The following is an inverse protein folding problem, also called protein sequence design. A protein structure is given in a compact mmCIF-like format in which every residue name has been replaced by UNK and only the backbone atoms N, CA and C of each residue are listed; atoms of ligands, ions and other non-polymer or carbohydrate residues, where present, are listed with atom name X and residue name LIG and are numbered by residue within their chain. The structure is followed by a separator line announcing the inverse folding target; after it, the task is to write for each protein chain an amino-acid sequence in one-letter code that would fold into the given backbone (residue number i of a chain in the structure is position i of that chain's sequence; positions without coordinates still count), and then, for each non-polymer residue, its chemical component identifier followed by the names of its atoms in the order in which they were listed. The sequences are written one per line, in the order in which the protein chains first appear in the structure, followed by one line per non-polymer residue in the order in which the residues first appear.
data_IF_925935429418
#
_entry.id   IF_925935429418
#
_cell.length_a   1.000
_cell.length_b   1.000
_cell.length_c   1.000
_cell.angle_alpha   90.00
_cell.angle_beta   90.00
_cell.angle_gamma   90.00
#
_symmetry.space_group_name_H-M   'P 1'
#
loop_
_entity.id
_entity.type
_entity.pdbx_description
1 polymer ?
#
# COMPACT_ATOMS: atom_id res chain seq x y z
N UNK A 1 22.33 17.65 -10.33
CA UNK A 1 22.36 18.28 -8.97
C UNK A 1 23.47 18.99 -8.72
N UNK A 2 24.91 18.76 -8.68
CA UNK A 2 25.93 19.61 -8.00
C UNK A 2 25.73 21.09 -8.87
N UNK A 3 25.77 21.17 -10.01
CA UNK A 3 25.67 22.46 -11.02
C UNK A 3 24.20 23.33 -10.36
N UNK A 4 23.06 22.48 -10.27
CA UNK A 4 21.83 23.28 -10.04
C UNK A 4 22.00 24.22 -8.37
N UNK A 5 22.57 23.46 -7.36
CA UNK A 5 23.13 23.65 -5.65
C UNK A 5 24.39 24.71 -6.11
N UNK A 6 25.07 24.73 -7.04
CA UNK A 6 25.89 25.90 -7.17
C UNK A 6 25.77 27.10 -7.78
N UNK A 7 24.42 27.11 -8.50
CA UNK A 7 23.50 28.07 -9.67
C UNK A 7 22.14 28.41 -9.16
N UNK A 8 21.75 27.33 -8.80
CA UNK A 8 20.35 28.03 -8.44
C UNK A 8 19.92 28.19 -7.10
N UNK A 9 19.52 29.47 -6.68
CA UNK A 9 19.36 30.04 -5.08
C UNK A 9 18.35 29.04 -4.31
N UNK A 10 17.03 28.29 -4.69
CA UNK A 10 16.41 27.93 -4.17
C UNK A 10 16.71 26.47 -3.60
N UNK A 11 17.90 25.60 -4.76
CA UNK A 11 18.70 24.60 -4.51
C UNK A 11 19.62 24.38 -3.46
N UNK A 12 20.52 25.40 -3.77
CA UNK A 12 21.62 25.75 -2.59
C UNK A 12 21.23 25.64 -1.43
N UNK A 13 20.14 25.91 -0.82
CA UNK A 13 19.57 25.96 0.88
C UNK A 13 19.04 25.27 0.94
N UNK A 14 18.87 24.39 0.09
CA UNK A 14 17.90 22.41 0.81
C UNK A 14 18.78 21.97 1.55
N UNK A 15 17.83 21.27 2.50
CA UNK A 15 18.34 20.46 3.15
C UNK A 15 17.90 19.18 3.79
N UNK A 16 18.33 18.00 4.03
CA UNK A 16 17.76 16.74 4.26
C UNK A 16 16.26 16.80 4.78
N UNK A 17 16.11 17.62 5.50
CA UNK A 17 14.92 17.93 6.72
C UNK A 17 14.26 18.79 5.34
N UNK A 18 14.33 19.74 4.79
CA UNK A 18 13.20 20.78 3.88
C UNK A 18 12.76 19.60 2.47
N UNK A 19 13.95 18.64 2.71
CA UNK A 19 13.39 17.81 1.14
C UNK A 19 12.57 16.66 1.78
N UNK A 20 12.44 16.59 2.81
CA UNK A 20 11.28 15.16 3.18
C UNK A 20 9.97 15.35 2.43
N UNK A 21 9.16 16.58 2.72
CA UNK A 21 7.56 16.25 2.25
C UNK A 21 7.99 15.83 0.60
N UNK A 22 8.65 16.56 -0.32
CA UNK A 22 8.76 16.16 -1.17
C UNK A 22 9.28 14.91 -1.75
N UNK A 23 9.98 14.23 -1.19
CA UNK A 23 10.60 12.54 -1.21
C UNK A 23 8.91 11.74 -0.89
N UNK A 24 8.02 12.21 0.05
CA UNK A 24 7.21 11.45 0.37
C UNK A 24 6.19 11.85 -0.82
N UNK A 25 5.83 13.04 -1.67
CA UNK A 25 4.92 13.39 -2.48
C UNK A 25 5.41 12.43 -3.37
N UNK A 26 6.54 12.57 -3.89
CA UNK A 26 7.14 11.81 -5.09
C UNK A 26 7.18 10.33 -5.30
N UNK A 27 6.89 9.51 -3.65
CA UNK A 27 6.98 8.68 -3.63
C UNK A 27 5.15 7.94 -3.78
N UNK A 28 4.49 9.35 -3.63
CA UNK A 28 3.04 8.55 -3.68
C UNK A 28 2.97 8.75 -5.46
N UNK A 29 3.29 9.78 -6.15
CA UNK A 29 3.15 10.25 -7.42
C UNK A 29 3.58 9.11 -8.42
N UNK A 30 4.40 8.23 -8.36
CA UNK A 30 4.86 7.06 -8.46
C UNK A 30 3.77 6.37 -8.27
N UNK A 31 3.68 6.15 -7.00
CA UNK A 31 2.15 4.54 -7.02
C UNK A 31 1.06 4.95 -7.73
N UNK A 32 0.60 6.29 -7.35
CA UNK A 32 -0.46 7.15 -8.49
C UNK A 32 -0.19 6.52 -9.96
N UNK A 33 0.98 6.99 -10.67
CA UNK A 33 0.99 6.52 -12.11
C UNK A 33 1.28 4.91 -12.15
N UNK A 34 1.97 4.21 -11.37
CA UNK A 34 1.73 2.44 -11.66
C UNK A 34 0.06 2.55 -11.13
N UNK A 35 -0.39 3.08 -10.68
CA UNK A 35 -2.00 2.08 -10.53
C UNK A 35 -2.75 2.97 -12.00
N UNK A 36 -2.36 3.95 -12.44
CA UNK A 36 -3.01 4.48 -13.60
C UNK A 36 -2.42 3.96 -14.86
N UNK A 37 -1.62 3.21 -14.96
CA UNK A 37 -1.00 1.98 -16.30
C UNK A 37 -0.41 2.97 -17.33
N UNK A 38 0.02 4.59 -17.52
CA UNK A 38 0.64 5.36 -18.08
C UNK A 38 2.32 4.95 -18.08
N UNK A 39 2.65 4.40 -18.98
CA UNK A 39 4.31 4.22 -18.77
C UNK A 39 5.00 5.72 -19.32
N UNK A 40 4.09 6.86 -19.58
CA UNK A 40 4.76 7.72 -19.97
C UNK A 40 4.89 8.84 -18.62
N UNK A 41 3.70 9.02 -18.01
CA UNK A 41 4.10 9.41 -16.72
C UNK A 41 4.52 8.60 -15.60
N UNK A 42 4.56 7.17 -15.75
CA UNK A 42 5.62 6.79 -14.82
C UNK A 42 7.04 6.61 -14.75
N UNK A 43 7.35 7.09 -16.23
CA UNK A 43 8.71 7.32 -16.39
C UNK A 43 9.01 8.47 -15.90
N UNK A 44 8.05 9.61 -16.15
CA UNK A 44 8.10 11.07 -15.41
C UNK A 44 8.58 11.60 -13.97
N UNK A 45 7.36 10.35 -13.51
CA UNK A 45 7.51 10.66 -11.64
C UNK A 45 8.96 9.70 -11.56
N UNK A 46 9.26 8.74 -12.08
CA UNK A 46 10.27 7.55 -11.60
C UNK A 46 11.75 8.76 -11.96
N UNK A 47 11.72 9.74 -12.68
CA UNK A 47 12.71 10.86 -12.73
C UNK A 47 12.55 11.60 -11.74
N UNK A 48 11.73 11.97 -11.13
CA UNK A 48 11.29 13.13 -10.05
C UNK A 48 11.75 12.43 -8.72
N UNK A 49 11.63 11.37 -8.48
CA UNK A 49 12.01 10.40 -7.60
C UNK A 49 13.37 9.84 -7.75
N UNK A 50 13.98 9.67 -8.36
CA UNK A 50 14.91 9.57 -8.90
C UNK A 50 16.47 11.07 -8.26
N UNK A 51 15.71 12.01 -8.87
CA UNK A 51 15.85 13.07 -8.66
C UNK A 51 15.95 13.38 -7.11
N UNK A 52 15.06 12.97 -5.93
CA UNK A 52 15.35 13.18 -4.49
C UNK A 52 16.13 12.37 -4.31
N UNK A 53 16.73 11.48 -4.89
CA UNK A 53 17.94 10.52 -4.31
C UNK A 53 19.07 10.73 -4.40
N UNK A 54 19.47 11.72 -5.92
CA UNK A 54 20.47 12.55 -6.13
C UNK A 54 20.65 13.70 -5.50
N UNK A 55 19.81 14.68 -4.98
CA UNK A 55 19.58 15.97 -4.40
C UNK A 55 20.38 15.16 -3.06
N UNK A 56 19.68 14.58 -2.50
CA UNK A 56 20.07 13.98 -0.98
C UNK A 56 21.68 13.27 -0.80
N UNK A 57 21.88 12.74 -2.32
CA UNK A 57 23.21 12.40 -1.81
C UNK A 57 24.16 13.56 -2.18
N UNK A 58 24.21 14.59 -2.74
CA UNK A 58 24.72 16.11 -3.17
C UNK A 58 25.02 16.68 -1.88
N UNK A 59 23.85 16.55 -1.13
CA UNK A 59 23.78 17.31 0.12
C UNK A 59 24.35 16.47 1.00
N UNK A 60 24.26 15.15 1.00
CA UNK A 60 25.64 13.85 1.93
C UNK A 60 26.95 14.59 1.45
N UNK A 61 27.36 14.55 0.41
CA UNK A 61 28.28 14.93 -0.30
C UNK A 61 29.09 16.12 0.22
N UNK A 62 28.17 17.43 0.38
CA UNK A 62 28.70 18.60 0.51
C UNK A 62 29.46 18.73 1.81
N UNK A 63 28.92 17.90 2.85
CA UNK A 63 29.07 17.66 4.29
C UNK A 63 30.09 16.56 4.52
N UNK A 64 30.62 16.04 3.55
CA UNK A 64 31.77 15.00 3.62
C UNK A 64 31.71 13.48 3.86
N UNK A 65 30.18 13.17 4.42
CA UNK A 65 29.45 11.85 4.64
C UNK A 65 29.34 10.39 3.50
N UNK A 66 28.91 10.86 2.32
CA UNK A 66 28.61 10.11 1.33
C UNK A 66 28.05 10.54 -0.09
N UNK A 67 28.22 10.05 -0.99
CA UNK A 67 27.99 10.85 -2.40
C UNK A 67 27.25 9.46 -3.34
N UNK A 68 26.56 9.81 -4.27
CA UNK A 68 25.80 9.35 -4.92
C UNK A 68 26.50 7.74 -5.44
N UNK A 69 28.02 7.59 -5.80
CA UNK A 69 28.67 6.71 -5.70
C UNK A 69 28.56 5.06 -4.52
N UNK A 70 28.83 5.78 -3.19
CA UNK A 70 28.48 5.00 -2.19
C UNK A 70 27.00 4.71 -1.93
N UNK A 71 26.26 5.60 -2.55
CA UNK A 71 24.67 4.63 -2.19
C UNK A 71 24.67 3.81 -2.99
N UNK A 72 25.04 3.74 -4.81
CA UNK A 72 24.84 2.46 -5.56
C UNK A 72 25.54 1.89 -5.38
N UNK A 73 26.83 2.11 -4.58
CA UNK A 73 27.78 0.33 -4.14
C UNK A 73 27.23 0.10 -2.92
N UNK A 74 26.45 1.08 -2.09
CA UNK A 74 25.87 -0.31 -1.07
C UNK A 74 24.32 -0.82 -1.79
N UNK A 75 24.06 -0.17 -2.40
CA UNK A 75 22.53 -0.83 -3.05
C UNK A 75 23.09 -1.96 -3.66
N UNK A 76 24.21 -2.23 -4.87
CA UNK A 76 24.69 -3.34 -5.43
C UNK A 76 25.51 -4.59 -4.22
N UNK A 77 26.17 -3.98 -3.30
CA UNK A 77 26.06 -4.95 -2.42
C UNK A 77 25.29 -6.09 -1.66
N UNK A 78 24.09 -5.03 -1.23
CA UNK A 78 22.85 -5.66 -0.44
C UNK A 78 22.29 -6.61 -1.71
N UNK A 79 22.27 -6.39 -2.78
CA UNK A 79 21.61 -6.95 -3.93
C UNK A 79 22.77 -8.42 -3.90
N UNK A 80 23.37 -8.12 -4.32
CA UNK A 80 24.69 -9.32 -3.92
C UNK A 80 24.50 -10.38 -2.89
N UNK A 81 24.68 -9.87 -1.82
CA UNK A 81 24.01 -10.51 -0.52
C UNK A 81 22.65 -10.89 -0.67
N UNK A 82 21.04 -10.57 -0.59
CA UNK A 82 20.24 -10.87 -0.91
C UNK A 82 20.20 -12.15 -2.11
N UNK A 83 21.00 -11.75 -3.09
CA UNK A 83 20.66 -13.27 -4.29
C UNK A 83 21.92 -14.15 -3.96
N UNK A 84 22.34 -15.00 -2.87
CA UNK A 84 23.18 -15.83 -2.92
C UNK A 84 22.69 -16.98 -4.10
N UNK A 85 21.80 -17.14 -4.74
CA UNK A 85 21.81 -18.20 -5.66
C UNK A 85 21.92 -17.78 -7.13
N UNK A 86 22.33 -16.55 -7.28
CA UNK A 86 23.05 -15.97 -8.07
C UNK A 86 24.54 -15.54 -8.24
N UNK A 87 24.75 -15.23 -6.82
CA UNK A 87 25.72 -14.59 -6.80
C UNK A 87 27.04 -14.90 -5.30
N UNK A 88 26.41 -16.69 -5.04
CA UNK A 88 27.31 -16.88 -3.81
C UNK A 88 27.05 -18.21 -4.06
N UNK A 89 26.66 -19.52 -3.09
CA UNK A 89 26.36 -20.61 -2.70
C UNK A 89 25.50 -21.30 -4.01
N UNK A 90 24.37 -20.81 -4.53
CA UNK A 90 23.57 -21.09 -5.29
C UNK A 90 21.92 -21.53 -4.51
N UNK A 91 22.10 -21.29 -2.92
CA UNK A 91 21.01 -21.44 -2.24
C UNK A 91 20.05 -20.76 -2.23
N UNK A 92 18.87 -20.57 -3.03
CA UNK A 92 17.67 -20.09 -2.83
C UNK A 92 17.02 -19.88 -1.51
N UNK A 93 17.51 -18.36 -0.88
CA UNK A 93 16.52 -18.53 0.54
C UNK A 93 15.59 -17.48 0.60
N UNK A 94 14.14 -17.25 1.72
CA UNK A 94 13.33 -16.06 1.92
C UNK A 94 14.05 -14.81 1.93
N UNK A 95 13.56 -14.12 1.53
CA UNK A 95 14.01 -12.42 1.90
C UNK A 95 14.33 -11.93 3.09
N UNK A 96 13.27 -12.57 4.07
CA UNK A 96 12.99 -12.29 5.59
C UNK A 96 13.72 -12.88 6.12
N UNK A 97 13.99 -14.50 5.98
CA UNK A 97 15.10 -15.24 6.63
C UNK A 97 16.50 -14.96 6.17
N UNK A 98 16.68 -14.19 5.51
CA UNK A 98 18.33 -13.75 4.96
C UNK A 98 18.17 -12.41 5.88
N UNK A 99 17.16 -11.41 5.87
CA UNK A 99 17.44 -10.56 6.71
C UNK A 99 17.62 -10.66 8.37
N UNK A 100 16.83 -11.55 9.03
CA UNK A 100 16.66 -12.34 10.75
C UNK A 100 17.78 -12.57 10.75
N UNK A 101 18.85 -13.20 9.87
CA UNK A 101 19.77 -14.10 9.94
C UNK A 101 21.25 -12.60 10.32
N UNK A 102 20.81 -11.66 9.65
CA UNK A 102 21.67 -11.06 9.61
C UNK A 102 21.54 -9.40 10.30
N UNK A 103 20.67 -9.46 10.81
CA UNK A 103 20.29 -7.94 11.67
C UNK A 103 19.88 -9.15 12.88
N UNK A 104 20.26 -9.03 14.22
CA UNK A 104 19.74 -9.56 15.18
C UNK A 104 19.12 -8.64 15.42
N UNK A 105 17.79 -8.40 15.46
CA UNK A 105 16.54 -7.46 15.85
C UNK A 105 16.18 -8.00 17.34
N UNK A 106 16.15 -6.84 17.87
CA UNK A 106 15.72 -7.54 19.47
C UNK A 106 14.16 -7.07 19.39
N UNK A 107 13.52 -6.59 18.55
CA UNK A 107 11.76 -6.82 18.81
C UNK A 107 11.55 -6.97 17.21
N UNK A 108 10.43 -7.27 16.57
CA UNK A 108 9.65 -7.57 15.85
C UNK A 108 9.70 -5.81 14.96
N UNK A 109 9.57 -4.79 15.41
CA UNK A 109 9.39 -3.15 14.90
C UNK A 109 10.99 -2.73 15.06
N UNK A 110 11.61 -3.26 15.08
CA UNK A 110 13.39 -2.60 14.98
C UNK A 110 13.21 -2.76 13.29
N UNK A 111 13.66 -0.80 13.26
CA UNK A 111 14.19 -0.56 11.40
C UNK A 111 12.65 -0.88 10.77
N UNK A 112 11.14 -0.82 11.56
CA UNK A 112 10.26 -0.13 10.55
C UNK A 112 9.88 1.20 10.59
N UNK A 113 10.20 2.13 9.56
CA UNK A 113 9.74 3.17 9.60
C UNK A 113 8.76 3.66 10.36
N UNK A 114 8.64 4.52 11.28
CA UNK A 114 7.57 5.05 11.97
C UNK A 114 6.29 5.78 11.32
N UNK A 115 6.79 6.33 10.55
CA UNK A 115 5.42 6.70 9.61
C UNK A 115 4.77 6.14 8.15
N UNK A 116 4.87 4.81 8.83
CA UNK A 116 4.61 3.60 7.76
C UNK A 116 3.30 3.39 7.98
N UNK A 117 1.80 3.82 6.96
CA UNK A 117 0.38 3.43 6.85
C UNK A 117 0.68 2.27 8.18
N UNK A 118 -0.84 2.27 8.44
CA UNK A 118 -0.91 1.34 9.44
C UNK A 118 -1.32 -0.23 8.87
N UNK A 119 -2.07 -0.48 7.86
CA UNK A 119 -1.88 -1.66 6.84
C UNK A 119 -0.89 -2.17 6.10
N UNK A 120 0.26 -1.38 6.00
CA UNK A 120 1.59 -1.45 5.59
C UNK A 120 2.36 -2.13 6.63
N UNK A 121 2.20 -1.26 7.87
CA UNK A 121 2.92 -2.10 8.95
C UNK A 121 2.66 -3.13 9.72
N UNK A 122 0.86 -3.77 9.69
CA UNK A 122 0.65 -4.65 10.17
C UNK A 122 1.00 -6.00 9.15
N UNK A 123 0.92 -5.79 7.96
CA UNK A 123 1.82 -6.71 6.85
C UNK A 123 3.24 -6.66 6.96
N UNK A 124 3.57 -5.86 7.16
CA UNK A 124 5.10 -6.13 7.39
C UNK A 124 5.64 -6.84 9.16
N UNK A 125 4.84 -6.36 9.97
CA UNK A 125 4.89 -7.47 11.12
C UNK A 125 4.72 -9.06 11.03
N UNK A 126 3.81 -9.02 10.18
CA UNK A 126 2.96 -10.41 10.07
C UNK A 126 4.38 -10.94 9.13
N UNK A 127 4.52 -10.60 8.02
CA UNK A 127 5.97 -10.84 7.41
C UNK A 127 7.24 -11.50 8.18
N UNK A 128 7.69 -10.21 8.91
CA UNK A 128 9.07 -10.82 10.19
C UNK A 128 8.33 -11.87 11.12
N UNK A 129 7.62 -11.84 11.89
CA UNK A 129 6.99 -12.84 12.56
C UNK A 129 6.65 -14.07 11.79
N UNK A 130 6.29 -14.49 10.31
CA UNK A 130 6.63 -15.66 9.29
C UNK A 130 7.66 -15.79 9.44
N UNK A 131 8.49 -15.21 9.39
CA UNK A 131 10.43 -15.10 8.71
C UNK A 131 11.06 -16.10 9.73
N UNK A 132 10.51 -15.89 11.20
CA UNK A 132 11.05 -16.92 12.41
C UNK A 132 10.20 -17.84 12.74
N UNK A 133 9.32 -18.35 11.86
CA UNK A 133 8.04 -19.47 11.89
C UNK A 133 7.29 -19.09 12.59
N UNK A 134 6.82 -18.15 12.81
CA UNK A 134 5.35 -17.89 13.49
C UNK A 134 4.57 -17.32 12.37
N UNK A 135 3.43 -18.34 12.07
CA UNK A 135 3.05 -18.26 10.31
C UNK A 135 2.21 -19.85 10.44
N UNK A 136 1.06 -19.15 9.62
CA UNK A 136 -0.10 -20.29 9.19
C UNK A 136 0.57 -20.96 8.46
N UNK A 137 0.23 -23.02 7.88
CA UNK A 137 0.66 -23.14 6.82
C UNK A 137 -0.13 -22.76 5.82
N UNK A 138 -1.38 -21.89 5.66
CA UNK A 138 -2.19 -22.06 4.72
C UNK A 138 -3.02 -21.12 4.86
N UNK A 139 -3.79 -20.36 3.75
CA UNK A 139 -4.91 -19.62 4.04
C UNK A 139 -6.36 -19.95 5.07
N UNK A 140 -6.46 -21.05 5.40
CA UNK A 140 -7.90 -21.51 6.37
C UNK A 140 -7.39 -20.75 7.45
N UNK A 141 -6.52 -21.09 8.21
CA UNK A 141 -5.82 -20.58 9.97
C UNK A 141 -6.13 -18.96 9.72
N UNK A 142 -5.70 -18.11 9.25
CA UNK A 142 -6.13 -16.63 9.05
C UNK A 142 -7.62 -16.30 8.44
N UNK A 143 -8.33 -17.05 8.15
CA UNK A 143 -9.58 -16.68 7.93
C UNK A 143 -10.59 -17.59 8.50
N UNK A 144 -10.37 -18.76 9.65
CA UNK A 144 -10.52 -18.77 10.65
C UNK A 144 -10.92 -18.02 11.70
N UNK A 145 -9.73 -17.38 11.71
CA UNK A 145 -9.28 -15.95 12.65
C UNK A 145 -10.25 -14.89 12.54
N UNK A 146 -10.74 -14.37 10.89
CA UNK A 146 -11.37 -13.10 10.63
C UNK A 146 -12.68 -13.45 11.02
N UNK A 147 -12.81 -15.16 11.08
CA UNK A 147 -14.57 -15.03 11.91
C UNK A 147 -14.68 -14.98 12.58
N UNK A 148 -13.56 -15.41 13.70
CA UNK A 148 -13.77 -15.23 15.32
C UNK A 148 -14.00 -13.72 15.50
N UNK A 149 -12.72 -13.00 14.89
CA UNK A 149 -12.91 -11.77 14.81
C UNK A 149 -14.02 -11.16 14.70
N UNK A 150 -14.87 -11.07 13.76
CA UNK A 150 -16.29 -11.06 13.46
C UNK A 150 -17.38 -11.84 14.41
N UNK A 151 -17.56 -12.43 15.00
CA UNK A 151 -17.79 -12.78 15.96
C UNK A 151 -17.49 -12.46 17.80
N UNK A 152 -16.48 -11.83 17.77
CA UNK A 152 -16.25 -11.39 19.32
C UNK A 152 -16.41 -9.30 18.60
N UNK A 153 -16.22 -8.83 17.75
CA UNK A 153 -17.04 -7.57 17.29
C UNK A 153 -18.72 -7.51 17.49
N UNK A 154 -19.11 -8.75 17.10
CA UNK A 154 -20.47 -8.77 17.10
C UNK A 154 -21.35 -8.85 18.39
N UNK A 155 -20.65 -9.28 19.86
CA UNK A 155 -20.94 -9.18 20.81
C UNK A 155 -20.90 -7.53 21.45
N UNK A 156 -20.01 -6.96 20.60
CA UNK A 156 -20.11 -5.47 21.20
C UNK A 156 -21.02 -4.29 20.67
N UNK A 157 -22.24 -5.67 19.26
CA UNK A 157 -23.30 -4.12 19.23
C UNK A 157 -24.18 -5.37 19.21
N UNK A 158 -25.55 -4.33 19.52
CA UNK A 158 -26.78 -4.91 19.69
C UNK A 158 -27.26 -5.19 18.96
N UNK A 159 -27.61 -6.42 18.72
CA UNK A 159 -28.37 -7.25 17.34
C UNK A 159 -29.67 -6.43 16.86
N UNK A 160 -30.65 -5.73 17.91
CA UNK A 160 -31.75 -5.34 17.45
C UNK A 160 -31.64 -3.77 17.61
N UNK A 161 -30.66 -3.17 17.83
CA UNK A 161 -30.99 -1.52 17.87
C UNK A 161 -29.35 -1.03 17.32
N UNK A 162 -28.36 -1.83 17.25
CA UNK A 162 -27.69 -1.38 16.55
C UNK A 162 -26.36 -0.64 17.41
N UNK A 163 -27.27 -0.32 18.86
CA UNK A 163 -26.63 0.30 19.72
C UNK A 163 -24.76 -0.36 20.07
N UNK A 164 -24.03 0.25 20.70
CA UNK A 164 -22.76 -0.39 20.65
C UNK A 164 -23.11 -0.04 22.50
N UNK A 165 -22.12 -1.13 23.05
CA UNK A 165 -22.80 -1.46 24.55
C UNK A 165 -20.95 -1.03 25.43
N UNK A 166 -19.99 -1.18 24.81
CA UNK A 166 -18.61 -0.97 25.37
C UNK A 166 -17.49 -0.26 23.94
N UNK A 167 -17.42 1.14 23.54
CA UNK A 167 -16.77 1.54 22.38
C UNK A 167 -15.49 1.15 22.55
N UNK A 168 -14.70 1.06 23.85
CA UNK A 168 -12.91 1.07 23.92
C UNK A 168 -13.28 -0.78 23.19
N UNK A 169 -13.58 -1.65 23.78
CA UNK A 169 -13.82 -3.05 23.50
C UNK A 169 -14.07 -2.78 22.28
N UNK A 170 -14.99 -2.27 21.72
CA UNK A 170 -15.52 -2.40 20.14
C UNK A 170 -13.95 -2.43 19.46
N UNK A 171 -13.15 -0.91 19.70
CA UNK A 171 -12.26 -0.39 18.95
C UNK A 171 -11.11 -1.47 18.82
N UNK A 172 -10.69 -2.38 19.45
CA UNK A 172 -9.89 -3.36 20.41
C UNK A 172 -10.18 -4.23 19.39
N UNK A 173 -11.64 -5.28 18.97
CA UNK A 173 -11.99 -5.88 18.41
C UNK A 173 -11.91 -5.87 16.88
N UNK A 174 -12.34 -4.14 16.48
CA UNK A 174 -12.01 -4.10 15.28
C UNK A 174 -10.87 -4.25 14.79
N UNK A 175 -9.73 -3.51 15.48
CA UNK A 175 -8.03 -3.36 15.12
C UNK A 175 -7.88 -4.56 14.91
N UNK A 176 -8.23 -5.83 15.84
CA UNK A 176 -7.83 -7.45 15.69
C UNK A 176 -8.28 -7.84 14.23
N UNK A 177 -9.45 -7.90 13.94
CA UNK A 177 -10.22 -7.81 12.82
C UNK A 177 -9.57 -7.46 11.46
N UNK A 178 -8.82 -6.05 11.79
CA UNK A 178 -8.46 -5.91 10.13
C UNK A 178 -6.95 -6.47 10.36
N UNK A 179 -6.02 -6.60 11.20
CA UNK A 179 -5.37 -7.23 11.13
C UNK A 179 -5.18 -9.08 11.14
N UNK A 180 -6.06 -9.58 11.52
CA UNK A 180 -6.79 -10.72 11.18
C UNK A 180 -6.62 -10.59 9.65
N UNK A 181 -7.69 -9.56 8.75
CA UNK A 181 -7.98 -9.55 7.66
C UNK A 181 -6.41 -9.01 6.95
N UNK A 182 -5.38 -8.30 6.99
CA UNK A 182 -3.98 -7.84 6.36
C UNK A 182 -3.35 -9.61 6.33
N UNK A 183 -3.80 -10.42 7.73
CA UNK A 183 -3.04 -11.86 8.04
C UNK A 183 -3.45 -12.70 6.47
N UNK A 184 -4.58 -12.60 6.18
CA UNK A 184 -5.50 -13.33 5.16
C UNK A 184 -4.70 -12.88 3.96
N UNK A 185 -4.67 -11.92 3.82
CA UNK A 185 -4.23 -10.88 2.65
C UNK A 185 -3.02 -11.54 2.08
N UNK A 186 -2.24 -11.51 3.26
CA UNK A 186 -0.79 -11.76 3.23
C UNK A 186 -0.69 -12.98 2.70
N UNK A 187 -1.38 -14.32 3.19
CA UNK A 187 -1.04 -16.26 2.95
C UNK A 187 -1.82 -16.01 1.33
N UNK A 188 -2.66 -14.75 1.18
CA UNK A 188 -2.92 -15.37 -0.65
C UNK A 188 -2.28 -14.63 -1.92
N UNK A 189 -1.37 -14.26 -1.09
CA UNK A 189 -0.44 -13.11 -2.31
C UNK A 189 -1.12 -11.93 -2.46
N UNK A 190 -2.10 -11.17 -1.64
CA UNK A 190 -2.39 -10.11 -2.03
C UNK A 190 -1.67 -8.92 -1.06
N UNK A 191 -1.67 -8.06 -1.11
CA UNK A 191 -1.16 -6.64 -0.04
C UNK A 191 -2.63 -5.95 -0.09
N UNK A 192 -2.99 -6.09 1.33
CA UNK A 192 -4.13 -5.37 1.91
C UNK A 192 -4.18 -4.23 1.81
N UNK A 193 -3.11 -3.25 2.10
CA UNK A 193 -3.55 -1.35 1.56
C UNK A 193 -4.05 -1.30 0.21
N UNK A 194 -3.01 -2.17 -0.89
CA UNK A 194 -3.12 -1.86 -2.72
C UNK A 194 -4.66 -2.24 -3.08
N UNK A 195 -5.13 -3.29 -2.40
CA UNK A 195 -6.05 -4.15 -2.87
C UNK A 195 -7.41 -2.66 -1.80
N UNK A 196 -7.56 -2.35 -0.89
CA UNK A 196 -7.92 -1.44 -0.26
C UNK A 196 -8.23 -0.18 -0.96
N UNK A 197 -7.24 0.63 -1.01
CA UNK A 197 -6.86 2.03 -2.63
C UNK A 197 -8.07 1.32 -4.28
N UNK A 198 -7.58 0.21 -4.19
CA UNK A 198 -8.50 -0.17 -5.54
C UNK A 198 -10.09 -0.35 -5.48
N UNK A 199 -10.35 -0.53 -4.24
CA UNK A 199 -11.88 -0.49 -3.61
C UNK A 199 -12.21 0.35 -3.35
N UNK A 200 -11.04 1.96 -2.76
CA UNK A 200 -11.61 3.07 -2.92
C UNK A 200 -11.61 4.17 -3.66
N UNK A 201 -10.59 3.77 -4.74
CA UNK A 201 -11.16 3.83 -6.20
C UNK A 201 -12.21 3.85 -6.97
N UNK A 202 -12.41 2.50 -6.45
CA UNK A 202 -13.47 1.88 -7.53
C UNK A 202 -15.20 2.40 -6.87
N UNK A 203 -15.24 3.00 -5.60
CA UNK A 203 -15.91 3.27 -5.10
C UNK A 203 -16.58 4.83 -5.40
N UNK A 204 -15.00 5.41 -5.51
CA UNK A 204 -15.38 6.91 -6.09
C UNK A 204 -15.88 6.94 -7.44
N UNK A 205 -15.39 6.41 -8.04
CA UNK A 205 -15.55 5.98 -9.41
C UNK A 205 -17.41 5.89 -9.48
N UNK A 206 -17.67 4.75 -8.88
CA UNK A 206 -19.09 4.10 -8.97
C UNK A 206 -20.18 5.81 -8.53
N UNK A 207 -19.56 5.96 -7.28
CA UNK A 207 -20.56 7.28 -6.51
C UNK A 207 -20.33 8.81 -7.61
N UNK A 208 -19.28 8.96 -8.49
CA UNK A 208 -19.80 9.80 -9.20
C UNK A 208 -20.20 9.62 -10.67
N UNK A 209 -20.58 8.06 -10.71
CA UNK A 209 -21.15 7.90 -11.98
C UNK A 209 -22.79 8.00 -11.78
N UNK A 210 -22.63 7.37 -10.09
CA UNK A 210 -24.24 7.51 -9.49
C UNK A 210 -24.77 9.13 -10.01
N UNK A 211 -23.87 10.29 -9.64
CA UNK A 211 -24.46 12.00 -9.73
C UNK A 211 -24.93 11.94 -11.02
N UNK A 212 -23.94 11.41 -11.87
CA UNK A 212 -24.79 11.46 -13.05
C UNK A 212 -26.02 10.99 -13.46
N UNK A 213 -26.17 9.45 -12.94
CA UNK A 213 -27.14 9.22 -13.29
C UNK A 213 -28.40 10.02 -12.79
N UNK A 214 -28.15 10.14 -11.54
CA UNK A 214 -29.47 11.03 -11.20
C UNK A 214 -29.68 12.56 -11.87
N UNK A 215 -28.51 13.06 -11.91
CA UNK A 215 -28.73 14.54 -12.53
C UNK A 215 -29.20 13.95 -14.14
N UNK A 216 -29.21 12.95 -14.81
CA UNK A 216 -29.84 12.86 -15.80
C UNK A 216 -31.13 12.33 -15.73
N UNK A 217 -32.01 12.06 -14.50
CA UNK A 217 -33.30 11.97 -14.29
C UNK A 217 -33.59 13.28 -13.50
N UNK A 218 -33.06 14.22 -13.46
CA UNK A 218 -33.53 15.68 -12.92
C UNK A 218 -33.31 15.86 -11.48
N UNK A 219 -32.52 14.87 -10.87
CA UNK A 219 -32.85 14.15 -9.66
C UNK A 219 -31.02 14.99 -9.01
N UNK A 220 -30.87 15.21 -7.65
CA UNK A 220 -29.69 15.14 -6.90
C UNK A 220 -29.74 13.79 -5.92
N UNK A 221 -28.26 13.29 -5.67
CA UNK A 221 -28.52 12.53 -4.96
C UNK A 221 -28.53 13.25 -3.46
N UNK A 222 -28.21 14.16 -2.88
CA UNK A 222 -28.12 14.66 -1.93
C UNK A 222 -29.92 14.87 -1.21
N UNK A 223 -30.48 14.74 -2.14
CA UNK A 223 -32.45 15.13 -1.53
C UNK A 223 -32.95 13.57 -1.86
N UNK A 224 -32.13 12.60 -2.22
CA UNK A 224 -33.16 11.38 -2.28
C UNK A 224 -32.74 10.06 -0.86
N UNK A 225 -33.62 9.44 -0.66
CA UNK A 225 -33.20 8.43 0.25
C UNK A 225 -32.07 7.47 0.24
N UNK A 226 -31.44 6.76 1.02
CA UNK A 226 -30.67 5.76 1.38
C UNK A 226 -31.91 4.81 0.05
N UNK A 227 -32.69 3.89 0.11
CA UNK A 227 -33.44 2.92 -1.23
C UNK A 227 -33.19 3.53 -2.26
N UNK A 228 -33.68 5.27 -2.19
CA UNK A 228 -33.24 5.74 -3.90
C UNK A 228 -32.05 5.86 -4.27
N UNK A 229 -30.89 5.95 -3.25
CA UNK A 229 -29.50 6.12 -3.51
C UNK A 229 -28.98 4.56 -3.63
N UNK A 230 -29.52 3.51 -2.91
CA UNK A 230 -29.35 2.12 -3.89
C UNK A 230 -29.71 1.67 -5.02
N UNK A 231 -30.77 2.20 -5.27
CA UNK A 231 -31.03 2.14 -6.82
C UNK A 231 -30.21 2.43 -7.53
N UNK A 232 -29.66 3.87 -7.62
CA UNK A 232 -28.54 4.40 -8.73
C UNK A 232 -27.66 3.26 -8.21
N UNK A 233 -26.87 3.09 -7.24
CA UNK A 233 -25.54 2.53 -7.06
C UNK A 233 -26.01 0.96 -7.45
N UNK A 234 -27.28 0.20 -7.56
CA UNK A 234 -27.33 -0.91 -8.51
C UNK A 234 -27.51 -0.96 -9.72
N UNK A 235 -27.92 0.02 -10.51
CA UNK A 235 -27.69 0.80 -11.94
C UNK A 235 -26.42 0.89 -12.34
N UNK A 236 -25.29 1.51 -11.51
CA UNK A 236 -24.18 1.61 -11.65
C UNK A 236 -23.31 0.17 -11.93
N UNK A 237 -23.51 -0.22 -10.76
CA UNK A 237 -23.08 -2.12 -10.73
C UNK A 237 -23.53 -2.61 -12.01
N UNK A 238 -24.61 -3.19 -12.20
CA UNK A 238 -25.31 -3.65 -13.32
C UNK A 238 -24.46 -2.98 -14.85
N UNK A 239 -24.51 -1.84 -14.86
CA UNK A 239 -24.07 -1.28 -16.36
C UNK A 239 -22.63 -1.73 -16.39
N UNK A 240 -21.37 -1.97 -15.44
CA UNK A 240 -20.46 -2.56 -15.25
C UNK A 240 -20.30 -3.62 -15.44
N UNK A 241 -20.99 -5.10 -15.10
CA UNK A 241 -21.14 -6.22 -15.47
C UNK A 241 -21.57 -6.15 -17.01
N UNK A 242 -22.20 -5.23 -17.43
CA UNK A 242 -22.54 -5.61 -18.91
C UNK A 242 -21.63 -5.24 -19.87
N UNK A 243 -20.92 -4.14 -19.03
CA UNK A 243 -19.25 -3.83 -20.14
C UNK A 243 -18.41 -4.86 -19.71
N UNK A 244 -17.90 -5.65 -18.60
CA UNK A 244 -17.02 -6.82 -18.88
C UNK A 244 -17.79 -7.64 -19.39
N UNK A 245 -19.28 -8.23 -19.60
CA UNK A 245 -19.29 -9.13 -20.90
C UNK A 245 -19.22 -9.25 -21.76
N UNK A 246 -19.10 -7.40 -22.53
CA UNK A 246 -18.79 -7.51 -24.00
C UNK A 246 -16.97 -7.39 -24.16
N UNK A 247 -15.86 -7.27 -23.09
CA UNK A 247 -14.87 -6.73 -22.96
C UNK A 247 -14.26 -8.72 -23.24
N UNK A 248 -14.78 -9.36 -22.65
CA UNK A 248 -13.63 -10.86 -22.52
C UNK A 248 -14.43 -11.39 -23.78
N UNK A 249 -15.31 -11.28 -24.99
CA UNK A 249 -15.40 -11.52 -26.25
C UNK A 249 -14.22 -11.52 -27.59
N UNK A 250 -13.23 -10.61 -27.22
CA UNK A 250 -12.71 -10.55 -28.45
C UNK A 250 -11.13 -10.17 -27.77
N UNK A 251 -10.86 -11.58 -26.81
CA UNK A 251 -9.35 -11.87 -27.25
C UNK A 251 -9.09 -13.71 -26.54
N UNK A 252 -10.02 -14.45 -27.61
CA UNK A 252 -9.86 -15.92 -28.13
C UNK A 252 -10.05 -15.96 -29.66
N UNK A 253 -9.19 -15.65 -30.60
CA UNK A 253 -8.76 -16.12 -31.69
C UNK A 253 -7.77 -15.56 -32.21
N UNK A 254 -6.70 -15.95 -32.10
CA UNK A 254 -4.96 -15.59 -32.94
C UNK A 254 -4.13 -16.33 -32.55
#
# INVERSE_FOLDING_TARGET
MRDLRARCEWDRVQTHQSLRPYLIEEAHEVDDAIAGGDDAVLRDELGDLLLQVLFHSVVAEERGAFGMHDVAGALVAKMHARHPHLYGDGIKRSWESMKAQKTKRSTLEEGLPAGLPSLHRAHRLQDRAAGVGFDWDNALGPLAKVREEIAEVAHHVDAETGAVHDQDALEAELGDLLFAVVNLCRKTGVHGALALDRTNAKFVRRYALMEQLAAADGKSLTTLSLDEQDTYWDRVKAAERAGESRGDGHTRES
#
